data_IF_082940515144
#
_entry.id   IF_082940515144
#
_cell.length_a   1.000
_cell.length_b   1.000
_cell.length_c   1.000
_cell.angle_alpha   90.00
_cell.angle_beta   90.00
_cell.angle_gamma   90.00
#
_symmetry.space_group_name_H-M   'P 1'
#
loop_
_entity.id
_entity.type
_entity.pdbx_description
1 polymer ?
#
# COMPACT_ATOMS: atom_id res chain seq x y z
N UNK A 1 9.77 5.78 7.98
CA UNK A 1 8.87 4.69 8.74
C UNK A 1 8.94 3.02 8.68
N UNK A 2 8.96 2.69 9.62
CA UNK A 2 9.33 1.25 9.16
C UNK A 2 8.38 0.22 8.39
N UNK A 3 6.91 0.25 8.73
CA UNK A 3 6.12 -0.48 8.01
C UNK A 3 5.94 0.14 6.69
N UNK A 4 6.08 1.49 6.32
CA UNK A 4 6.23 2.11 4.90
C UNK A 4 7.15 1.27 4.39
N UNK A 5 8.25 1.00 5.10
CA UNK A 5 9.13 0.71 4.39
C UNK A 5 9.12 -0.96 3.94
N UNK A 6 8.41 -1.73 4.72
CA UNK A 6 8.19 -3.06 4.68
C UNK A 6 7.30 -3.63 3.52
N UNK A 7 6.13 -2.55 4.04
CA UNK A 7 5.31 -2.37 2.34
C UNK A 7 5.64 -2.23 1.20
N UNK A 8 6.44 -1.51 1.17
CA UNK A 8 7.50 -1.04 -0.17
C UNK A 8 8.13 -2.14 -0.83
N UNK A 9 8.85 -2.16 0.07
CA UNK A 9 9.77 -3.75 0.10
C UNK A 9 8.84 -4.97 -1.00
N UNK A 10 7.23 -5.32 -0.01
CA UNK A 10 6.68 -6.19 -0.51
C UNK A 10 5.81 -5.84 -1.95
N UNK A 11 5.64 -4.36 -2.26
CA UNK A 11 4.83 -4.34 -3.47
C UNK A 11 6.55 -4.36 -4.27
N UNK A 12 7.56 -4.14 -3.96
CA UNK A 12 8.93 -4.36 -4.85
C UNK A 12 9.26 -5.93 -5.18
N UNK A 13 8.97 -6.18 -4.17
CA UNK A 13 9.50 -8.09 -4.41
C UNK A 13 8.15 -8.81 -5.44
N UNK A 14 7.12 -7.89 -5.30
CA UNK A 14 5.75 -8.57 -6.28
C UNK A 14 4.99 -9.54 -5.31
N UNK A 15 4.89 -9.25 -3.84
CA UNK A 15 4.47 -9.83 -3.11
C UNK A 15 3.03 -9.42 -2.75
N UNK A 16 3.09 -7.94 -2.76
CA UNK A 16 1.88 -7.16 -2.99
C UNK A 16 1.95 -6.78 -4.74
N UNK A 17 0.76 -7.42 -5.06
CA UNK A 17 0.68 -8.07 -6.67
C UNK A 17 -0.19 -6.65 -6.85
N UNK A 18 0.78 -5.50 -8.23
CA UNK A 18 -0.19 -4.28 -9.04
C UNK A 18 -1.84 -5.07 -9.25
N UNK A 19 -2.36 -3.87 -9.08
CA UNK A 19 -3.61 -4.16 -9.09
C UNK A 19 -4.82 -4.64 -7.84
N UNK A 20 -4.07 -5.02 -6.94
CA UNK A 20 -4.77 -6.04 -5.73
C UNK A 20 -4.66 -5.17 -5.00
N UNK A 21 -6.00 -4.90 -3.96
CA UNK A 21 -5.96 -4.25 -2.78
C UNK A 21 -5.22 -4.56 -1.74
N UNK A 22 -4.63 -3.55 -0.82
CA UNK A 22 -3.30 -4.10 0.40
C UNK A 22 -4.07 -4.42 1.06
N UNK A 23 -3.65 -4.96 2.38
CA UNK A 23 -4.50 -5.11 3.57
C UNK A 23 -4.78 -3.97 4.47
N UNK A 24 -5.92 -4.05 4.71
CA UNK A 24 -6.55 -2.92 5.61
C UNK A 24 -5.81 -2.67 6.56
N UNK A 25 -6.45 -1.30 6.74
CA UNK A 25 -5.79 -0.96 8.09
C UNK A 25 -5.86 -1.81 9.45
N UNK A 26 -7.48 -2.28 9.57
CA UNK A 26 -7.44 -3.26 10.88
C UNK A 26 -6.57 -5.09 10.76
N UNK A 27 -6.20 -5.06 9.77
CA UNK A 27 -5.68 -6.22 9.14
C UNK A 27 -3.81 -6.14 9.46
N UNK A 28 -3.55 -4.65 8.95
CA UNK A 28 -2.52 -4.35 8.98
C UNK A 28 -2.11 -4.42 10.72
N UNK A 29 -2.84 -3.67 11.33
CA UNK A 29 -2.41 -3.17 12.92
C UNK A 29 -2.37 -5.03 13.57
N UNK A 30 -3.28 -5.45 13.11
CA UNK A 30 -3.59 -6.98 13.29
C UNK A 30 -2.03 -7.79 13.78
N UNK A 31 -1.80 -7.42 12.37
CA UNK A 31 -0.62 -8.25 11.79
C UNK A 31 0.90 -7.93 12.10
N UNK A 32 0.85 -6.53 12.26
CA UNK A 32 2.21 -6.73 12.38
C UNK A 32 2.47 -5.48 14.18
N UNK A 33 0.90 -5.53 14.81
CA UNK A 33 1.14 -4.78 15.73
C UNK A 33 1.55 -3.66 16.04
N UNK A 34 1.05 -2.38 15.36
CA UNK A 34 1.29 -1.32 15.05
C UNK A 34 -0.32 -0.70 15.51
N UNK A 35 -0.40 0.46 15.68
CA UNK A 35 -1.58 1.13 15.89
C UNK A 35 -2.18 1.68 14.72
N UNK A 36 -3.42 1.82 14.75
CA UNK A 36 -4.24 1.88 12.99
C UNK A 36 -3.74 3.15 12.71
N UNK A 37 -3.22 4.52 13.58
CA UNK A 37 -2.65 5.56 13.10
C UNK A 37 -1.58 5.34 12.49
N UNK A 38 -0.67 4.12 12.75
CA UNK A 38 0.61 3.81 12.40
C UNK A 38 0.27 3.49 10.97
N UNK A 39 -0.82 2.65 10.99
CA UNK A 39 -0.72 2.23 9.32
C UNK A 39 -1.72 2.90 8.67
N UNK A 40 -2.30 3.71 9.11
CA UNK A 40 -2.89 5.03 7.95
C UNK A 40 -2.25 5.50 7.65
N UNK A 41 -1.11 6.61 8.42
CA UNK A 41 0.02 6.78 8.09
C UNK A 41 0.92 6.20 7.16
N UNK A 42 1.23 5.15 6.91
CA UNK A 42 2.05 4.33 6.44
C UNK A 42 1.65 4.05 5.04
N UNK A 43 0.08 3.93 4.93
CA UNK A 43 -0.20 3.75 3.48
C UNK A 43 -0.48 5.15 2.80
N UNK A 44 -0.75 6.31 3.41
CA UNK A 44 -0.78 7.52 3.03
C UNK A 44 0.97 7.46 2.43
N UNK A 45 1.57 7.33 3.24
CA UNK A 45 3.57 7.81 2.83
C UNK A 45 3.62 6.82 1.72
N UNK A 46 2.93 5.39 0.98
CA UNK A 46 2.75 5.08 -0.27
C UNK A 46 2.18 5.84 -1.33
N UNK A 47 1.42 5.99 -0.56
CA UNK A 47 -0.07 6.54 -1.63
C UNK A 47 0.97 8.11 -2.02
N UNK A 48 1.84 8.63 -1.43
CA UNK A 48 2.53 10.01 -1.82
C UNK A 48 3.30 9.60 -2.67
N UNK A 49 4.13 8.52 -2.29
CA UNK A 49 5.22 7.79 -3.22
C UNK A 49 4.76 7.06 -4.40
N UNK A 50 3.03 7.50 -4.79
CA UNK A 50 2.65 6.87 -6.15
C UNK A 50 2.56 5.45 -6.50
N UNK A 51 3.19 4.59 -5.30
CA UNK A 51 3.43 3.03 -5.01
C UNK A 51 1.53 2.72 -4.86
N UNK A 52 0.89 3.09 -4.41
CA UNK A 52 -0.93 2.69 -4.16
C UNK A 52 -1.59 4.18 -4.38
N UNK A 53 -2.77 3.53 -4.86
CA UNK A 53 -3.73 4.38 -5.02
C UNK A 53 -5.25 4.37 -4.33
N UNK A 54 -5.51 5.54 -3.51
CA UNK A 54 -6.94 5.39 -2.67
C UNK A 54 -8.15 5.33 -3.70
N UNK A 55 -8.92 4.23 -3.46
CA UNK A 55 -10.27 4.21 -4.41
C UNK A 55 -11.27 4.51 -2.82
N UNK A 56 -11.92 6.02 -3.31
CA UNK A 56 -12.71 6.34 -2.12
C UNK A 56 -13.86 4.72 -2.06
N UNK A 57 -13.88 4.11 -0.98
CA UNK A 57 -15.22 3.39 -0.56
C UNK A 57 -14.38 1.96 -0.55
N UNK A 58 -13.15 2.34 -1.56
CA UNK A 58 -12.75 0.48 -1.60
C UNK A 58 -11.18 0.16 -0.85
N UNK A 59 -10.95 1.32 -0.04
CA UNK A 59 -9.32 1.45 0.16
C UNK A 59 -8.43 1.70 -0.53
N UNK A 60 -7.06 1.07 -0.22
CA UNK A 60 -5.84 1.45 -1.17
C UNK A 60 -5.29 0.28 -1.86
N UNK A 61 -5.04 0.46 -2.91
CA UNK A 61 -4.63 -0.61 -3.82
C UNK A 61 -3.17 -0.12 -4.52
N UNK A 62 -2.97 -1.29 -4.87
CA UNK A 62 -1.63 -1.35 -5.35
C UNK A 62 -1.30 -1.11 -6.75
N UNK A 63 -0.73 0.44 -7.18
CA UNK A 63 -0.75 1.02 -8.45
C UNK A 63 -0.26 0.10 -9.21
N UNK A 64 -0.44 -0.27 -10.57
CA UNK A 64 0.10 -0.69 -11.31
C UNK A 64 1.44 0.10 -12.21
N UNK A 65 2.45 -0.56 -11.16
CA UNK A 65 3.92 0.55 -11.38
C UNK A 65 4.15 0.27 -12.86
N UNK A 66 4.43 -0.62 -13.48
CA UNK A 66 5.21 -0.72 -14.57
C UNK A 66 5.11 0.42 -15.40
N UNK A 67 4.58 0.86 -14.87
CA UNK A 67 4.49 1.76 -15.68
C UNK A 67 4.20 2.09 -17.01
N UNK A 68 4.24 1.25 -17.34
CA UNK A 68 3.89 1.23 -18.02
C UNK A 68 2.98 0.98 -18.58
N UNK A 69 2.68 1.59 -18.82
CA UNK A 69 1.70 1.82 -18.74
C UNK A 69 1.49 2.18 -18.83
N UNK A 70 1.49 2.45 -18.92
CA UNK A 70 0.75 3.40 -19.58
C UNK A 70 0.36 3.97 -20.21
N UNK A 71 -0.19 3.90 -20.77
CA UNK A 71 -0.92 4.32 -20.67
C UNK A 71 -1.56 4.86 -21.57
N UNK A 72 -1.54 5.28 -21.59
CA UNK A 72 -2.02 5.54 -21.70
C UNK A 72 -3.09 6.11 -22.31
#
# INVERSE_FOLDING_TARGET
MRLAALLRRQIAEGTLVPGMPTPSITTLSQQYGHARQTCAKALRVLEDEGLLVRIPGLGYYVKGTTGTETPA
#
